data_IF_930206955533
#
_entry.id   IF_930206955533
#
_cell.length_a   1.000
_cell.length_b   1.000
_cell.length_c   1.000
_cell.angle_alpha   90.00
_cell.angle_beta   90.00
_cell.angle_gamma   90.00
#
_symmetry.space_group_name_H-M   'P 1'
#
loop_
_entity.id
_entity.type
_entity.pdbx_description
1 polymer ?
#
# COMPACT_ATOMS: atom_id res chain seq x y z
N UNK A 1 21.97 19.14 -14.16
CA UNK A 1 20.40 19.88 -13.38
C UNK A 1 19.10 19.00 -13.71
N UNK A 2 18.98 18.43 -13.33
CA UNK A 2 17.89 17.26 -13.30
C UNK A 2 16.36 17.65 -12.66
N UNK A 3 15.68 17.90 -13.49
CA UNK A 3 14.29 18.33 -13.68
C UNK A 3 13.27 17.45 -12.90
N UNK A 4 12.74 18.02 -11.86
CA UNK A 4 12.02 17.64 -10.49
C UNK A 4 11.07 16.33 -12.06
N UNK A 5 11.23 15.20 -11.02
CA UNK A 5 10.00 14.16 -11.19
C UNK A 5 8.72 14.64 -11.44
N UNK A 6 7.65 14.82 -12.40
CA UNK A 6 6.33 14.36 -12.36
C UNK A 6 5.67 14.14 -11.13
N UNK A 7 4.92 14.43 -10.63
CA UNK A 7 3.93 13.61 -9.66
C UNK A 7 3.07 12.74 -9.59
N UNK A 8 2.94 12.24 -11.39
CA UNK A 8 2.04 11.28 -11.85
C UNK A 8 3.83 9.95 -12.14
N UNK A 9 4.60 10.42 -12.37
CA UNK A 9 6.05 9.74 -12.57
C UNK A 9 6.42 8.89 -11.03
N UNK A 10 5.91 9.24 -9.79
CA UNK A 10 6.59 9.54 -8.50
C UNK A 10 5.55 8.55 -7.80
N UNK A 11 4.16 8.58 -8.76
CA UNK A 11 3.51 7.54 -8.23
C UNK A 11 3.33 6.34 -8.68
N UNK A 12 3.44 6.50 -9.83
CA UNK A 12 4.05 5.14 -10.67
C UNK A 12 5.32 3.97 -10.47
N UNK A 13 5.81 4.98 -10.03
CA UNK A 13 7.05 4.09 -9.20
C UNK A 13 7.06 3.65 -8.17
N UNK A 14 6.45 4.44 -6.93
CA UNK A 14 5.84 3.63 -5.63
C UNK A 14 4.74 3.06 -5.97
N UNK A 15 3.74 2.88 -7.29
CA UNK A 15 3.03 1.33 -7.07
C UNK A 15 3.96 0.49 -7.38
N UNK A 16 4.75 0.51 -8.65
CA UNK A 16 5.52 -0.84 -8.94
C UNK A 16 6.63 -1.23 -7.94
N UNK A 17 7.05 -0.44 -7.14
CA UNK A 17 7.71 -0.95 -5.74
C UNK A 17 7.02 -1.33 -4.92
N UNK A 18 5.82 -1.37 -4.65
CA UNK A 18 4.74 -2.16 -3.82
C UNK A 18 4.36 -3.36 -4.46
N UNK A 19 3.95 -3.27 -5.59
CA UNK A 19 3.78 -4.87 -6.39
C UNK A 19 5.54 -5.39 -6.27
N UNK A 20 6.14 -4.85 -6.45
CA UNK A 20 7.59 -5.51 -6.38
C UNK A 20 8.02 -6.01 -4.83
N UNK A 21 7.41 -5.79 -4.04
CA UNK A 21 7.45 -6.23 -2.47
C UNK A 21 6.43 -7.12 -1.83
N UNK A 22 5.41 -6.73 -2.50
CA UNK A 22 3.92 -7.91 -2.52
C UNK A 22 4.37 -9.41 -3.61
N UNK A 23 4.78 -9.15 -4.71
CA UNK A 23 5.13 -10.34 -5.31
C UNK A 23 6.22 -10.96 -4.52
N UNK A 24 7.20 -10.05 -3.80
CA UNK A 24 8.51 -10.76 -2.97
C UNK A 24 7.65 -11.35 -1.70
N UNK A 25 6.68 -10.93 -1.31
CA UNK A 25 5.74 -11.49 -0.15
C UNK A 25 4.58 -12.90 -0.19
N UNK A 26 5.11 -13.05 -1.39
CA UNK A 26 4.26 -14.02 -2.16
C UNK A 26 2.69 -13.60 -2.51
N UNK A 27 1.98 -12.49 -2.50
CA UNK A 27 0.92 -12.25 -2.72
C UNK A 27 1.14 -12.38 -4.47
N UNK A 28 -0.76 -13.36 -4.61
CA UNK A 28 -0.50 -12.86 -6.11
C UNK A 28 -1.47 -12.12 -6.51
N UNK A 29 -0.50 -11.09 -6.39
CA UNK A 29 -0.77 -9.72 -7.10
C UNK A 29 0.11 -9.25 -7.95
N UNK A 30 -0.43 -9.40 -9.38
CA UNK A 30 0.53 -8.72 -10.55
C UNK A 30 0.95 -7.28 -10.59
N UNK A 31 0.12 -6.04 -9.79
CA UNK A 31 -0.28 -5.04 -10.10
C UNK A 31 -1.09 -4.13 -9.43
N UNK A 32 -0.45 -3.29 -9.11
CA UNK A 32 -1.72 -2.12 -8.64
C UNK A 32 -1.46 -1.18 -9.68
N UNK A 33 -2.72 -0.72 -8.87
CA UNK A 33 -3.22 0.87 -10.38
C UNK A 33 -4.00 1.57 -9.69
N UNK A 34 -4.02 3.20 -9.83
CA UNK A 34 -4.54 3.97 -8.79
C UNK A 34 -5.30 5.13 -10.19
N UNK A 35 -6.20 5.03 -9.95
CA UNK A 35 -7.42 6.29 -10.78
C UNK A 35 -7.79 7.09 -9.59
N UNK A 36 -7.42 8.57 -10.54
CA UNK A 36 -8.03 9.42 -10.06
C UNK A 36 -9.20 10.15 -11.17
N UNK A 37 -10.29 10.61 -10.04
CA UNK A 37 -10.97 11.08 -11.00
C UNK A 37 -11.39 12.40 -10.35
N UNK A 38 -12.03 13.43 -10.52
CA UNK A 38 -12.68 14.53 -10.10
C UNK A 38 -14.16 14.15 -9.90
N UNK A 39 -14.76 14.43 -8.88
CA UNK A 39 -16.05 14.22 -8.09
C UNK A 39 -17.27 14.56 -9.39
N UNK A 40 -16.69 15.85 -9.70
CA UNK A 40 -18.06 16.27 -11.28
C UNK A 40 -17.81 15.19 -11.99
N UNK A 41 -16.79 14.58 -12.84
CA UNK A 41 -16.49 13.93 -13.54
C UNK A 41 -16.99 12.61 -13.93
N UNK A 42 -16.97 12.13 -12.29
CA UNK A 42 -17.44 10.30 -12.19
C UNK A 42 -19.28 10.89 -11.54
N UNK A 43 -20.08 11.74 -11.22
CA UNK A 43 -20.80 11.62 -10.32
C UNK A 43 -22.20 11.06 -10.83
N UNK A 44 -22.56 11.21 -12.05
CA UNK A 44 -23.85 10.37 -12.62
C UNK A 44 -23.59 8.64 -12.55
N UNK A 45 -22.00 8.30 -12.25
CA UNK A 45 -21.22 7.02 -12.40
C UNK A 45 -21.68 6.49 -10.65
N UNK A 46 -21.49 7.15 -9.50
CA UNK A 46 -21.53 7.29 -8.55
C UNK A 46 -22.97 6.25 -8.10
N UNK A 47 -23.25 5.01 -7.67
CA UNK A 47 -24.22 4.45 -6.51
C UNK A 47 -24.72 5.76 -5.61
N UNK A 48 -26.39 5.77 -5.51
CA UNK A 48 -27.02 6.66 -4.98
C UNK A 48 -26.68 6.59 -3.16
N UNK A 49 -25.88 5.67 -2.70
CA UNK A 49 -25.53 5.67 -1.57
C UNK A 49 -24.48 6.54 -1.57
N UNK A 50 -23.36 6.47 -2.30
CA UNK A 50 -22.28 7.63 -2.63
C UNK A 50 -22.18 8.54 -2.83
N UNK A 51 -23.49 9.53 -3.54
CA UNK A 51 -23.94 10.27 -3.62
C UNK A 51 -24.78 11.38 -2.56
N UNK A 52 -25.75 10.79 -1.86
CA UNK A 52 -25.95 11.10 -0.74
C UNK A 52 -24.89 11.44 0.46
N UNK A 53 -23.91 10.35 0.26
CA UNK A 53 -22.74 10.76 1.50
C UNK A 53 -21.66 11.87 1.27
N UNK A 54 -21.67 12.11 -0.62
CA UNK A 54 -20.59 13.23 -0.96
C UNK A 54 -21.66 14.54 -1.42
N UNK A 55 -22.97 14.65 -1.17
CA UNK A 55 -23.30 15.72 -1.58
C UNK A 55 -23.16 17.16 -0.99
N UNK A 56 -22.46 17.69 -1.83
CA UNK A 56 -22.31 19.43 -0.73
C UNK A 56 -20.62 19.26 -1.08
N UNK A 57 -20.34 18.11 -1.14
CA UNK A 57 -18.81 17.92 -1.74
C UNK A 57 -18.33 18.57 -2.70
N UNK A 58 -16.99 19.62 -3.04
CA UNK A 58 -16.42 20.03 -4.32
C UNK A 58 -16.53 19.36 -5.63
N UNK A 59 -16.82 19.85 -6.42
CA UNK A 59 -16.49 19.01 -8.06
C UNK A 59 -15.53 18.47 -7.80
N UNK A 60 -14.59 19.73 -7.63
CA UNK A 60 -13.06 19.24 -8.05
C UNK A 60 -12.18 18.62 -7.07
N UNK A 61 -13.25 18.03 -6.26
CA UNK A 61 -12.63 16.98 -5.11
C UNK A 61 -11.66 16.05 -5.85
N UNK A 62 -10.93 15.48 -5.72
CA UNK A 62 -9.93 14.33 -6.42
C UNK A 62 -10.14 12.83 -5.04
N UNK A 63 -10.96 11.94 -6.50
CA UNK A 63 -11.19 10.72 -5.85
C UNK A 63 -10.39 9.49 -6.28
N UNK A 64 -9.70 9.06 -5.25
CA UNK A 64 -8.65 7.92 -5.39
C UNK A 64 -9.32 6.84 -5.33
N UNK A 65 -9.25 5.56 -6.53
CA UNK A 65 -9.45 4.34 -6.40
C UNK A 65 -8.27 3.60 -6.73
N UNK A 66 -7.70 2.76 -6.12
CA UNK A 66 -7.18 1.61 -5.97
C UNK A 66 -7.59 0.38 -6.66
N UNK A 67 -6.70 -0.29 -7.39
CA UNK A 67 -6.83 -1.85 -7.81
C UNK A 67 -5.89 -2.82 -7.81
N UNK A 68 -5.90 -3.69 -8.01
CA UNK A 68 -5.23 -4.96 -7.84
C UNK A 68 -5.47 -5.32 -9.01
N UNK A 69 -4.32 -6.27 -9.55
CA UNK A 69 -4.32 -7.00 -10.46
C UNK A 69 -4.31 -8.31 -10.80
N UNK A 70 -4.34 -9.37 -11.28
CA UNK A 70 -4.38 -10.79 -10.73
C UNK A 70 -4.40 -11.66 -12.03
N UNK A 71 -3.67 -12.39 -12.19
CA UNK A 71 -3.13 -13.60 -12.87
C UNK A 71 -4.00 -14.65 -12.72
N UNK A 72 -5.68 -14.61 -13.27
CA UNK A 72 -6.58 -16.19 -13.70
C UNK A 72 -5.94 -17.12 -14.41
N UNK A 73 -6.12 -18.47 -13.72
CA UNK A 73 -5.52 -19.87 -14.72
C UNK A 73 -5.69 -19.46 -15.73
N UNK A 74 -7.02 -18.91 -16.44
CA UNK A 74 -6.48 -18.86 -17.92
C UNK A 74 -5.59 -17.99 -18.78
N UNK A 75 -4.75 -17.37 -17.64
CA UNK A 75 -3.88 -16.85 -18.44
C UNK A 75 -4.84 -15.04 -18.91
N UNK A 76 -5.74 -14.74 -18.30
CA UNK A 76 -6.05 -13.51 -18.31
C UNK A 76 -5.68 -12.71 -16.93
N UNK A 77 -6.03 -11.48 -17.30
CA UNK A 77 -5.91 -10.21 -16.40
C UNK A 77 -7.22 -10.13 -15.63
N UNK A 78 -7.45 -10.52 -14.28
CA UNK A 78 -8.46 -10.10 -13.32
C UNK A 78 -8.21 -9.05 -12.81
N UNK A 79 -9.12 -7.87 -12.63
CA UNK A 79 -9.10 -6.76 -11.69
C UNK A 79 -9.94 -6.69 -10.81
N UNK A 80 -9.30 -6.71 -9.46
CA UNK A 80 -10.41 -6.09 -8.34
C UNK A 80 -10.28 -4.80 -8.08
N UNK A 81 -11.54 -4.42 -7.13
CA UNK A 81 -10.95 -3.27 -5.84
C UNK A 81 -10.34 -3.28 -5.36
N UNK A 82 -9.64 -2.54 -4.60
CA UNK A 82 -9.10 -2.76 -2.91
C UNK A 82 -9.63 -3.10 -2.13
N UNK A 83 -11.11 -2.75 -1.91
CA UNK A 83 -12.13 -2.72 -1.40
C UNK A 83 -12.76 -3.90 -1.39
N UNK A 84 -12.89 -4.62 -2.72
CA UNK A 84 -12.79 -6.20 -2.75
C UNK A 84 -11.88 -7.38 -2.36
N UNK A 85 -10.81 -6.97 -2.05
CA UNK A 85 -9.69 -7.31 -1.59
C UNK A 85 -9.54 -7.98 0.12
N UNK A 86 -8.87 -9.13 0.47
CA UNK A 86 -9.03 -9.40 2.07
C UNK A 86 -8.77 -8.23 2.69
N UNK A 87 -8.98 -8.11 3.71
CA UNK A 87 -8.43 -7.31 4.94
C UNK A 87 -6.69 -7.06 5.68
N UNK A 88 -6.57 -8.24 4.73
CA UNK A 88 -5.30 -8.57 5.06
C UNK A 88 -4.35 -7.46 3.52
N UNK A 89 -4.71 -7.77 2.68
CA UNK A 89 -4.31 -7.58 1.41
C UNK A 89 -4.02 -6.06 1.70
N UNK A 90 -5.52 -5.14 1.98
CA UNK A 90 -6.32 -4.15 2.17
C UNK A 90 -4.83 -3.21 2.87
N UNK A 91 -4.70 -3.82 4.43
CA UNK A 91 -3.79 -3.51 5.23
C UNK A 91 -2.36 -3.42 5.08
N UNK A 92 -2.26 -4.55 3.80
CA UNK A 92 -0.86 -4.35 3.97
C UNK A 92 -0.07 -3.72 2.60
N UNK A 93 -1.29 -3.33 1.75
CA UNK A 93 -0.70 -2.47 0.65
C UNK A 93 -0.71 -0.90 1.35
N UNK A 94 -1.56 -0.14 2.08
CA UNK A 94 -1.55 0.67 3.26
C UNK A 94 -0.42 0.76 3.73
N UNK A 95 0.40 -0.26 4.64
CA UNK A 95 1.30 -0.08 5.15
C UNK A 95 2.60 -0.11 4.14
N UNK A 96 2.68 -0.98 3.49
CA UNK A 96 3.94 -0.67 2.20
C UNK A 96 4.42 0.90 1.82
N UNK A 97 3.31 1.30 1.68
CA UNK A 97 3.17 2.62 1.16
C UNK A 97 3.58 3.62 2.68
N UNK A 98 3.06 3.37 3.59
CA UNK A 98 4.28 4.20 4.51
C UNK A 98 5.54 3.97 5.15
N UNK A 99 5.52 2.45 4.81
CA UNK A 99 6.85 1.82 5.17
C UNK A 99 8.13 2.62 4.13
N UNK A 100 7.75 2.01 2.61
CA UNK A 100 8.64 2.62 1.58
C UNK A 100 8.98 4.05 1.68
N UNK A 101 8.03 4.61 2.24
CA UNK A 101 7.84 6.32 2.67
C UNK A 101 9.22 6.55 3.56
N UNK A 102 8.77 5.53 4.83
CA UNK A 102 9.57 6.14 5.54
C UNK A 102 11.46 5.37 5.52
N UNK A 103 11.37 4.60 4.69
CA UNK A 103 12.82 3.71 4.29
C UNK A 103 13.19 4.80 3.42
N UNK A 104 12.66 5.27 2.10
CA UNK A 104 13.39 6.20 1.06
C UNK A 104 13.24 7.66 2.12
N UNK A 105 13.10 8.06 2.92
CA UNK A 105 13.75 8.73 3.61
C UNK A 105 14.48 9.13 5.14
N UNK A 106 14.78 8.10 5.13
CA UNK A 106 15.51 7.74 6.77
C UNK A 106 14.99 8.31 7.89
N UNK A 107 13.58 8.39 7.64
CA UNK A 107 12.64 8.77 8.95
C UNK A 107 12.39 7.58 9.92
N UNK A 108 12.07 8.14 10.81
CA UNK A 108 11.25 7.33 11.79
C UNK A 108 9.45 7.01 11.62
N UNK A 109 9.44 5.99 11.60
CA UNK A 109 7.89 4.99 11.40
C UNK A 109 7.34 4.51 13.14
N UNK A 110 6.48 5.03 13.02
CA UNK A 110 5.50 4.96 14.41
C UNK A 110 4.44 4.51 14.56
N UNK A 111 4.02 3.04 14.63
CA UNK A 111 3.26 2.15 13.99
C UNK A 111 2.74 1.91 15.73
N UNK A 112 1.16 1.82 16.13
CA UNK A 112 0.55 1.07 16.76
C UNK A 112 -0.12 -0.13 16.35
N UNK A 113 0.09 -0.76 16.87
CA UNK A 113 -0.54 -2.60 16.88
C UNK A 113 -0.07 -2.99 15.57
N UNK A 114 1.03 -2.99 14.99
CA UNK A 114 1.82 -3.56 13.76
C UNK A 114 0.73 -4.62 13.38
N UNK A 115 0.64 -5.74 14.30
CA UNK A 115 0.68 -6.77 14.17
C UNK A 115 -0.97 -7.55 13.92
N UNK A 116 -2.00 -5.92 14.19
CA UNK A 116 -3.55 -6.25 14.26
C UNK A 116 -3.94 -6.54 12.43
N UNK A 117 -4.55 -7.83 12.28
CA UNK A 117 -5.40 -8.31 11.39
C UNK A 117 -4.19 -8.41 9.81
N UNK A 118 -3.02 -8.72 10.01
CA UNK A 118 -1.62 -9.24 9.75
C UNK A 118 -1.07 -10.98 10.30
N UNK A 119 -0.90 -11.51 8.96
CA UNK A 119 -0.41 -12.50 9.39
C UNK A 119 1.25 -12.41 10.25
N UNK A 120 1.43 -13.17 10.94
CA UNK A 120 2.62 -12.87 11.54
C UNK A 120 3.80 -13.08 10.77
N UNK A 121 4.01 -13.68 9.43
CA UNK A 121 5.04 -13.67 8.89
C UNK A 121 5.24 -12.50 7.64
N UNK A 122 4.03 -12.13 7.94
CA UNK A 122 4.08 -10.41 7.63
C UNK A 122 4.69 -9.27 8.10
N UNK A 123 4.48 -9.65 9.36
CA UNK A 123 5.32 -8.42 10.59
C UNK A 123 6.33 -8.98 10.56
N UNK A 124 6.95 -10.20 10.83
CA UNK A 124 8.21 -10.13 10.37
C UNK A 124 9.13 -10.06 9.32
N UNK A 125 8.44 -9.93 8.06
CA UNK A 125 8.81 -9.41 7.11
C UNK A 125 8.81 -7.58 6.71
N UNK A 126 7.86 -7.14 7.12
CA UNK A 126 7.86 -5.43 7.72
C UNK A 126 8.71 -5.10 8.40
N UNK A 127 9.65 -5.87 9.65
CA UNK A 127 10.60 -5.42 10.35
C UNK A 127 12.00 -5.77 9.55
N UNK A 128 12.20 -7.21 8.97
CA UNK A 128 13.19 -7.13 8.24
C UNK A 128 13.40 -6.33 7.76
N UNK A 129 12.53 -5.19 6.40
CA UNK A 129 12.96 -4.31 5.41
C UNK A 129 13.82 -3.22 6.02
N UNK A 130 13.39 -3.11 7.73
CA UNK A 130 14.12 -1.95 8.67
C UNK A 130 15.67 -2.23 9.11
N UNK A 131 15.68 -3.59 9.17
CA UNK A 131 17.21 -4.73 9.44
C UNK A 131 17.75 -4.62 8.28
N UNK A 132 17.75 -5.27 7.45
CA UNK A 132 18.57 -5.11 5.87
C UNK A 132 19.21 -3.92 5.41
N UNK A 133 20.55 -3.50 5.26
CA UNK A 133 21.02 -2.75 4.78
C UNK A 133 20.59 -2.41 3.35
N UNK A 134 20.13 -3.52 2.83
CA UNK A 134 19.88 -3.74 1.28
C UNK A 134 18.45 -3.25 0.79
N UNK A 135 17.84 -2.82 1.61
CA UNK A 135 16.08 -2.22 1.75
C UNK A 135 16.43 -1.29 2.64
N UNK A 136 16.97 -0.86 3.84
CA UNK A 136 16.97 0.24 4.52
C UNK A 136 18.47 0.89 4.49
N UNK A 137 19.15 1.41 3.26
CA UNK A 137 20.11 2.33 2.98
C UNK A 137 20.69 3.28 3.65
N UNK A 138 19.46 3.94 3.94
CA UNK A 138 20.00 5.34 4.77
C UNK A 138 19.13 5.63 6.54
N UNK A 139 19.24 4.18 6.70
CA UNK A 139 18.99 4.37 8.34
C UNK A 139 17.83 4.78 9.06
N UNK A 140 16.22 4.46 8.30
CA UNK A 140 14.97 4.41 8.47
C UNK A 140 15.08 3.71 9.83
N UNK A 141 14.08 4.19 11.06
CA UNK A 141 13.87 3.64 12.49
C UNK A 141 12.03 2.96 12.48
N UNK A 142 11.42 1.89 12.83
CA UNK A 142 10.38 1.54 12.99
C UNK A 142 10.53 1.51 14.61
N UNK A 143 9.58 2.18 15.48
CA UNK A 143 9.26 2.15 16.61
C UNK A 143 7.72 1.13 16.22
N UNK A 144 7.47 0.19 17.09
CA UNK A 144 5.98 -0.01 16.69
C UNK A 144 5.45 -1.38 17.97
N UNK A 145 3.94 -1.37 18.71
CA UNK A 145 3.94 -2.03 19.40
C UNK A 145 2.75 -3.28 18.86
N UNK A 146 3.55 -4.62 19.34
CA UNK A 146 2.83 -5.49 18.90
C UNK A 146 2.71 -6.71 20.01
N UNK A 147 1.66 -7.64 19.75
CA UNK A 147 1.50 -8.11 20.96
C UNK A 147 1.81 -10.00 19.56
N UNK A 148 2.51 -9.68 18.53
CA UNK A 148 3.05 -11.11 17.89
C UNK A 148 4.32 -11.55 18.69
N UNK A 149 3.91 -12.73 19.50
CA UNK A 149 5.44 -13.61 19.82
C UNK A 149 6.10 -14.13 18.69
N UNK A 150 6.08 -14.27 17.54
CA UNK A 150 6.70 -14.90 16.45
C UNK A 150 7.78 -14.02 16.32
N UNK A 151 7.44 -12.87 16.67
CA UNK A 151 8.62 -11.51 16.28
C UNK A 151 9.95 -11.83 17.52
N UNK A 152 9.64 -12.09 18.28
CA UNK A 152 10.37 -12.36 19.66
C UNK A 152 10.97 -13.85 19.20
N UNK A 153 9.75 -14.81 18.66
CA UNK A 153 10.78 -15.99 18.15
C UNK A 153 11.97 -16.14 17.05
N UNK A 154 11.51 -15.49 16.30
CA UNK A 154 12.34 -14.84 15.19
C UNK A 154 13.84 -14.64 14.56
N UNK A 155 14.18 -13.91 16.09
CA UNK A 155 15.36 -13.16 16.33
C UNK A 155 15.51 -11.89 15.58
N UNK A 156 14.58 -11.60 15.43
CA UNK A 156 14.38 -10.37 14.94
C UNK A 156 14.66 -8.51 15.65
N UNK A 157 13.84 -8.86 16.62
CA UNK A 157 14.10 -7.87 17.65
C UNK A 157 15.60 -7.67 18.15
#
# INVERSE_FOLDING_TARGET
MAYPESCEARRDRALKEITSMLHKLDFRIEGLRMEVNRLGDIWSRLPDDAQKKLQGEDPEKLLYRMETVHRAETGESAVFRLEDESEGTQKLVGLLGVVLAALHSGKVLVIDELDQSLHSLLVCQLVRLFKEKRTNKINAQLICAAQNTDLLASGLL
#
